data_IF_311605074036
#
_entry.id   IF_311605074036
#
_cell.length_a   1.000
_cell.length_b   1.000
_cell.length_c   1.000
_cell.angle_alpha   90.00
_cell.angle_beta   90.00
_cell.angle_gamma   90.00
#
_symmetry.space_group_name_H-M   'P 1'
#
loop_
_entity.id
_entity.type
_entity.pdbx_description
1 polymer ?
#
# COMPACT_ATOMS: atom_id res chain seq x y z
N UNK A 1 27.39 21.35 5.41
CA UNK A 1 26.80 21.53 6.99
C UNK A 1 25.84 23.10 6.22
N UNK A 2 24.42 22.15 6.09
CA UNK A 2 23.31 23.02 5.75
C UNK A 2 21.98 22.60 7.12
N UNK A 3 22.25 23.44 8.17
CA UNK A 3 21.14 23.21 9.71
C UNK A 3 19.78 24.07 8.73
N UNK A 4 19.07 22.43 8.91
CA UNK A 4 17.56 23.01 8.52
C UNK A 4 16.81 23.10 9.58
N UNK A 5 16.43 24.03 10.14
CA UNK A 5 15.69 24.77 11.61
C UNK A 5 14.76 24.15 11.28
N UNK A 6 13.79 23.43 11.55
CA UNK A 6 12.27 22.65 11.88
C UNK A 6 11.79 24.21 12.35
N UNK A 7 10.83 24.95 12.14
CA UNK A 7 10.33 25.50 12.31
C UNK A 7 8.49 24.77 12.46
N UNK A 8 8.33 24.79 13.76
CA UNK A 8 7.20 24.36 14.11
C UNK A 8 6.24 25.34 13.86
N UNK A 9 5.20 24.22 13.12
CA UNK A 9 3.90 24.89 12.92
C UNK A 9 3.46 25.45 11.77
N UNK A 10 3.64 24.95 10.55
CA UNK A 10 3.49 25.44 9.21
C UNK A 10 2.68 23.75 8.84
N UNK A 11 1.13 23.89 9.22
CA UNK A 11 0.28 23.18 8.45
C UNK A 11 0.21 23.19 6.79
N UNK A 12 0.24 22.09 6.28
CA UNK A 12 0.51 21.85 4.66
C UNK A 12 -0.98 22.17 4.41
N UNK A 13 -1.75 23.08 4.13
CA UNK A 13 -2.86 23.69 3.35
C UNK A 13 -2.74 22.94 1.84
N UNK A 14 -3.23 21.92 2.00
CA UNK A 14 -3.70 21.11 0.91
C UNK A 14 -4.75 21.96 0.05
N UNK A 15 -4.93 22.82 -0.98
CA UNK A 15 -6.19 23.03 -1.63
C UNK A 15 -6.27 21.92 -2.62
N UNK A 16 -7.46 21.29 -2.62
CA UNK A 16 -7.98 20.21 -3.38
C UNK A 16 -8.11 20.32 -4.98
N UNK A 17 -7.65 21.67 -5.24
CA UNK A 17 -7.97 22.55 -6.79
C UNK A 17 -6.79 22.63 -7.50
N UNK A 18 -5.69 22.19 -7.29
CA UNK A 18 -4.63 22.97 -7.54
C UNK A 18 -4.02 21.13 -8.32
N UNK A 19 -4.54 20.50 -7.76
CA UNK A 19 -3.96 18.95 -8.68
C UNK A 19 -4.53 18.11 -9.52
N UNK A 20 -5.30 18.85 -9.87
CA UNK A 20 -6.73 18.71 -11.51
C UNK A 20 -6.38 19.27 -12.55
N UNK A 21 -5.10 19.70 -12.63
CA UNK A 21 -5.32 21.10 -13.90
C UNK A 21 -3.88 20.21 -14.67
N UNK A 22 -4.06 19.68 -15.60
CA UNK A 22 -3.15 19.44 -16.74
C UNK A 22 -3.03 17.84 -16.22
N UNK A 23 -3.98 16.70 -16.98
CA UNK A 23 -3.79 15.43 -17.42
C UNK A 23 -4.70 15.33 -18.51
N UNK A 24 -3.68 14.91 -20.01
CA UNK A 24 -5.06 14.93 -20.86
C UNK A 24 -5.48 13.84 -21.01
N UNK A 25 -6.39 13.62 -20.99
CA UNK A 25 -7.26 12.13 -20.63
C UNK A 25 -7.05 10.96 -21.58
N UNK A 26 -6.09 10.52 -21.62
CA UNK A 26 -5.93 8.89 -22.48
C UNK A 26 -7.75 8.62 -23.36
N UNK A 27 -7.54 8.16 -24.76
CA UNK A 27 -9.01 8.04 -25.23
C UNK A 27 -9.13 6.51 -24.79
N UNK A 28 -10.14 5.98 -24.02
CA UNK A 28 -9.87 4.91 -23.48
C UNK A 28 -11.34 4.65 -24.31
N UNK A 29 -11.03 3.49 -25.25
CA UNK A 29 -12.24 3.28 -26.12
C UNK A 29 -13.18 1.91 -25.21
N UNK A 30 -14.32 2.92 -24.40
CA UNK A 30 -14.98 2.03 -23.41
C UNK A 30 -15.21 2.21 -22.40
N UNK A 31 -16.97 2.38 -22.11
CA UNK A 31 -17.81 3.06 -21.03
C UNK A 31 -16.35 4.30 -20.17
N UNK A 32 -16.93 4.99 -18.73
CA UNK A 32 -16.47 5.71 -18.44
C UNK A 32 -15.92 5.39 -16.96
N UNK A 33 -15.36 4.28 -16.86
CA UNK A 33 -15.43 3.87 -15.49
C UNK A 33 -14.12 4.09 -14.75
N UNK A 34 -14.69 4.83 -13.79
CA UNK A 34 -12.87 5.46 -13.12
C UNK A 34 -11.89 4.21 -13.14
N UNK A 35 -11.06 4.59 -13.05
CA UNK A 35 -9.52 3.65 -13.01
C UNK A 35 -9.36 3.00 -11.26
N UNK A 36 -9.50 1.60 -11.12
CA UNK A 36 -9.39 1.39 -9.50
C UNK A 36 -8.39 0.54 -9.73
N UNK A 37 -7.36 0.99 -8.40
CA UNK A 37 -5.99 -0.02 -8.34
C UNK A 37 -6.70 -1.03 -6.83
N UNK A 38 -6.38 -2.18 -7.01
CA UNK A 38 -5.83 -2.77 -5.02
C UNK A 38 -4.51 -3.25 -5.01
N UNK A 39 -4.21 -2.68 -4.14
CA UNK A 39 -3.16 -2.85 -3.16
C UNK A 39 -3.02 -3.83 -2.30
N UNK A 40 -1.95 -4.98 -2.50
CA UNK A 40 -1.73 -6.30 -1.65
C UNK A 40 -1.05 -5.23 -0.19
N UNK A 41 -1.80 -6.41 0.87
CA UNK A 41 -1.15 -6.42 2.16
C UNK A 41 0.57 -6.44 1.98
N UNK A 42 1.51 -5.73 2.53
CA UNK A 42 3.35 -5.89 1.88
C UNK A 42 3.70 -5.55 3.47
N UNK A 43 3.23 -5.20 4.35
CA UNK A 43 4.46 -4.69 5.56
C UNK A 43 4.75 -3.73 4.96
N UNK A 44 6.47 -4.08 5.34
CA UNK A 44 7.66 -3.32 5.17
C UNK A 44 8.05 -2.81 3.50
N UNK A 45 7.21 -3.89 2.22
CA UNK A 45 7.31 -3.61 1.14
C UNK A 45 6.89 -3.13 0.41
N UNK A 46 5.97 -1.90 0.92
CA UNK A 46 5.10 -0.61 0.98
C UNK A 46 5.92 0.09 -0.34
N UNK A 47 7.44 0.35 -0.42
CA UNK A 47 7.82 0.87 -1.66
C UNK A 47 7.74 0.38 -2.56
N UNK A 48 7.18 -0.90 -2.78
CA UNK A 48 7.03 -1.17 -4.12
C UNK A 48 5.77 -1.22 -4.76
N UNK A 49 4.93 -1.22 -3.46
CA UNK A 49 3.49 0.08 -4.06
C UNK A 49 3.40 1.38 -4.68
N UNK A 50 4.51 2.43 -3.94
CA UNK A 50 4.69 3.27 -3.99
C UNK A 50 4.99 3.58 -5.52
N UNK A 51 6.50 2.79 -5.89
CA UNK A 51 6.57 2.87 -7.29
C UNK A 51 6.35 2.55 -8.23
N UNK A 52 5.23 1.42 -8.17
CA UNK A 52 4.08 0.66 -9.03
C UNK A 52 3.20 1.77 -9.05
N UNK A 53 2.72 2.34 -8.54
CA UNK A 53 1.50 3.72 -8.32
C UNK A 53 2.02 4.97 -9.08
N UNK A 54 3.53 5.41 -8.86
CA UNK A 54 4.25 6.54 -9.22
C UNK A 54 4.47 6.10 -10.67
N UNK A 55 4.49 4.84 -11.00
CA UNK A 55 5.10 4.70 -12.98
C UNK A 55 3.47 4.29 -13.56
N UNK A 56 3.06 3.93 -12.91
CA UNK A 56 1.38 3.59 -13.33
C UNK A 56 0.43 5.41 -13.39
N UNK A 57 0.93 6.32 -12.68
CA UNK A 57 0.37 8.13 -12.56
C UNK A 57 1.39 8.70 -13.66
N UNK A 58 2.55 8.28 -14.11
CA UNK A 58 3.30 8.85 -14.80
C UNK A 58 2.82 8.62 -16.81
N UNK A 59 2.78 6.94 -16.68
CA UNK A 59 1.60 6.86 -17.54
C UNK A 59 0.63 7.24 -17.83
N UNK A 60 -0.15 7.85 -16.98
CA UNK A 60 -1.59 8.31 -17.14
C UNK A 60 -2.86 7.31 -16.58
N UNK A 61 -2.11 6.35 -16.36
CA UNK A 61 -3.24 5.28 -15.84
C UNK A 61 -4.13 5.97 -14.52
N UNK A 62 -3.27 6.22 -13.35
CA UNK A 62 -3.98 6.99 -12.27
C UNK A 62 -4.06 8.19 -12.13
N UNK A 63 -4.93 8.56 -11.71
CA UNK A 63 -5.66 10.54 -11.56
C UNK A 63 -6.03 10.34 -10.15
N UNK A 64 -6.40 11.92 -9.84
CA UNK A 64 -7.06 11.71 -8.95
C UNK A 64 -8.41 11.87 -8.87
N UNK A 65 -8.99 11.16 -9.30
CA UNK A 65 -10.63 10.18 -8.79
C UNK A 65 -9.84 9.17 -9.76
N UNK A 66 -9.16 8.55 -9.26
CA UNK A 66 -8.69 6.96 -8.97
C UNK A 66 -8.86 6.32 -7.86
N UNK A 67 -9.71 5.22 -7.42
CA UNK A 67 -10.23 4.59 -6.87
C UNK A 67 -9.08 3.71 -6.02
N UNK A 68 -8.95 3.49 -4.73
CA UNK A 68 -7.93 2.25 -4.38
C UNK A 68 -8.43 1.19 -3.07
N UNK A 69 -8.14 0.48 -3.81
CA UNK A 69 -8.25 -0.69 -2.07
C UNK A 69 -6.90 -1.24 -1.75
N UNK A 70 -6.74 -1.44 -0.59
CA UNK A 70 -5.83 -1.76 0.05
C UNK A 70 -5.94 -2.71 1.49
N UNK A 71 -5.15 -3.41 1.52
CA UNK A 71 -4.75 -4.14 3.16
C UNK A 71 -3.54 -3.80 3.32
N UNK A 72 -3.29 -3.74 4.64
CA UNK A 72 -2.38 -3.17 5.65
C UNK A 72 -1.36 -2.89 5.23
N UNK A 73 -0.06 -2.78 4.60
CA UNK A 73 0.93 -1.70 4.16
C UNK A 73 0.47 -1.15 2.94
N UNK A 74 -0.38 -1.86 1.82
CA UNK A 74 -1.10 -1.25 0.59
C UNK A 74 -2.44 -0.28 1.28
N UNK A 75 -3.01 -0.64 2.07
CA UNK A 75 -4.16 0.02 2.58
C UNK A 75 -3.23 2.01 3.48
N UNK A 76 -2.23 2.03 3.77
CA UNK A 76 -1.04 3.30 3.82
C UNK A 76 -0.99 3.59 2.83
N UNK A 77 -0.44 2.96 1.59
CA UNK A 77 -0.26 3.76 0.09
C UNK A 77 -1.47 3.87 -0.63
N UNK A 78 -2.62 3.55 -0.48
CA UNK A 78 -3.55 4.14 -0.78
C UNK A 78 -4.43 4.80 -0.06
N UNK A 79 -4.07 5.37 0.74
CA UNK A 79 -4.89 6.47 1.41
C UNK A 79 -3.69 7.67 1.34
N UNK A 80 -2.53 7.32 1.06
CA UNK A 80 -1.32 8.31 0.96
C UNK A 80 -1.76 9.17 -0.62
N UNK A 81 -1.81 7.92 -1.39
CA UNK A 81 -2.46 8.28 -2.68
C UNK A 81 -3.83 9.01 -2.79
N UNK A 82 -4.52 8.64 -2.19
CA UNK A 82 -6.09 9.81 -2.42
C UNK A 82 -5.56 11.01 -1.71
N UNK A 83 -4.80 10.73 -0.39
CA UNK A 83 -4.47 12.26 0.24
C UNK A 83 -4.00 13.44 -0.81
N UNK A 84 -3.01 12.50 -1.90
CA UNK A 84 -2.37 13.67 -2.93
C UNK A 84 -0.78 13.70 -2.66
N UNK A 85 -0.55 12.90 -1.19
CA UNK A 85 0.95 12.72 -1.33
C UNK A 85 1.92 12.66 -2.22
N UNK A 86 2.96 13.16 -2.75
CA UNK A 86 3.88 12.44 -3.54
C UNK A 86 4.41 11.19 -3.67
N UNK A 87 5.37 10.85 -4.15
CA UNK A 87 6.22 9.35 -3.91
C UNK A 87 7.29 9.52 -2.75
N UNK A 88 7.97 10.88 -3.16
CA UNK A 88 8.95 11.28 -1.93
C UNK A 88 8.26 11.16 -0.44
N UNK A 89 7.43 11.76 -0.32
CA UNK A 89 6.85 12.00 0.84
C UNK A 89 6.28 10.99 2.29
N UNK A 90 6.07 9.42 0.83
CA UNK A 90 5.46 8.58 1.37
C UNK A 90 6.70 7.74 1.62
N UNK A 91 7.76 7.95 0.71
CA UNK A 91 9.08 6.92 0.93
C UNK A 91 9.84 7.76 2.01
N UNK A 92 9.96 9.06 2.28
CA UNK A 92 10.58 9.39 3.71
C UNK A 92 10.03 9.33 4.27
N UNK A 93 8.45 9.67 4.87
CA UNK A 93 8.22 8.79 5.82
C UNK A 93 8.07 7.47 6.46
N UNK A 94 8.17 6.41 5.28
CA UNK A 94 8.59 4.86 5.33
C UNK A 94 10.11 4.88 6.14
N UNK A 95 10.92 5.60 5.14
CA UNK A 95 12.24 5.25 5.80
C UNK A 95 12.55 5.80 6.87
N UNK A 96 11.92 6.72 7.78
CA UNK A 96 11.89 7.65 8.98
C UNK A 96 11.03 6.37 10.23
N UNK A 97 9.75 5.86 9.96
CA UNK A 97 9.15 4.88 10.25
C UNK A 97 10.26 3.16 10.70
N UNK A 98 10.89 2.83 9.29
CA UNK A 98 12.33 1.77 9.90
C UNK A 98 13.01 2.38 10.13
N UNK A 99 13.38 3.21 9.89
CA UNK A 99 14.96 3.53 10.74
C UNK A 99 14.31 3.64 12.69
N UNK A 100 13.35 4.53 13.08
CA UNK A 100 13.14 4.29 14.06
C UNK A 100 12.88 2.91 14.77
N UNK A 101 11.85 1.98 14.09
CA UNK A 101 11.72 0.55 14.52
C UNK A 101 12.88 -0.20 14.88
N UNK A 102 14.00 -0.09 13.49
CA UNK A 102 15.08 -0.63 13.82
C UNK A 102 15.97 -0.21 15.15
N UNK A 103 15.61 1.12 15.59
CA UNK A 103 16.19 1.21 16.75
C UNK A 103 15.78 0.91 17.61
N UNK A 104 14.63 0.10 17.96
CA UNK A 104 13.96 -0.35 18.82
C UNK A 104 14.78 -1.89 19.22
N UNK A 105 15.09 -2.32 20.23
CA UNK A 105 15.37 -3.39 20.84
C UNK A 105 14.67 -4.42 20.96
N UNK A 106 13.18 -4.12 21.35
CA UNK A 106 12.00 -5.12 21.29
C UNK A 106 11.09 -4.47 20.26
N UNK A 107 10.99 -5.18 19.31
CA UNK A 107 10.17 -4.38 17.78
C UNK A 107 8.98 -4.90 17.69
N UNK A 108 8.75 -6.20 18.56
CA UNK A 108 7.13 -6.75 18.97
C UNK A 108 6.16 -5.83 19.53
N UNK A 109 4.66 -5.53 19.08
CA UNK A 109 4.02 -5.13 19.69
C UNK A 109 3.80 -3.27 20.32
N UNK A 110 4.85 -2.89 19.33
CA UNK A 110 5.03 -1.19 19.82
C UNK A 110 4.92 -0.16 18.47
N UNK A 111 4.10 -0.74 17.47
CA UNK A 111 4.46 -0.65 16.47
C UNK A 111 3.24 0.39 16.33
N UNK A 112 2.02 -0.12 16.68
CA UNK A 112 0.22 0.23 16.61
C UNK A 112 0.76 2.31 16.80
N UNK A 113 0.78 2.14 18.45
CA UNK A 113 1.09 3.56 19.11
C UNK A 113 1.64 4.61 18.16
N UNK A 114 3.51 3.86 17.82
CA UNK A 114 3.94 4.74 16.89
C UNK A 114 3.34 5.29 15.36
N UNK A 115 2.82 3.99 14.99
CA UNK A 115 1.82 4.22 13.46
C UNK A 115 0.67 4.93 13.94
N UNK A 116 -0.16 5.34 14.43
CA UNK A 116 -1.18 5.78 14.96
C UNK A 116 -1.07 7.57 15.73
N UNK A 117 0.71 7.53 16.04
CA UNK A 117 1.18 9.05 16.23
C UNK A 117 0.70 9.52 15.09
N UNK A 118 2.01 8.90 13.90
CA UNK A 118 2.36 9.77 12.94
C UNK A 118 1.68 9.65 12.11
N UNK A 119 0.52 9.09 11.79
CA UNK A 119 -0.73 8.87 11.12
C UNK A 119 -1.39 10.35 11.20
N UNK A 120 -1.48 10.20 12.49
CA UNK A 120 -2.62 11.68 13.06
C UNK A 120 -1.85 13.08 13.05
N UNK A 121 -0.73 12.95 13.08
CA UNK A 121 0.38 13.59 12.71
C UNK A 121 0.69 14.32 11.08
N UNK A 122 0.47 13.44 10.30
CA UNK A 122 0.76 13.76 8.93
C UNK A 122 -0.68 14.10 8.07
N UNK A 123 -1.63 13.39 8.41
CA UNK A 123 -2.57 13.33 7.82
C UNK A 123 -3.24 14.79 7.74
N UNK A 124 -3.91 15.66 6.24
CA UNK A 124 -4.43 16.60 6.38
C UNK A 124 -5.86 16.80 7.05
N UNK A 125 -6.41 18.29 7.44
CA UNK A 125 -7.27 17.80 8.74
C UNK A 125 -8.73 17.30 8.29
N UNK A 126 -8.76 17.06 7.11
CA UNK A 126 -10.04 16.73 6.58
C UNK A 126 -9.61 15.04 5.59
N UNK A 127 -8.25 14.97 5.75
CA UNK A 127 -8.03 13.76 4.86
C UNK A 127 -9.51 12.69 4.94
N UNK A 128 -10.30 12.10 5.96
CA UNK A 128 -11.27 11.37 5.72
C UNK A 128 -11.90 11.88 4.62
N UNK A 129 -12.96 13.18 4.01
CA UNK A 129 -13.25 14.04 3.40
C UNK A 129 -12.68 13.73 2.08
N UNK A 130 -11.13 14.10 2.08
CA UNK A 130 -10.28 14.16 1.00
C UNK A 130 -10.91 12.83 0.51
N UNK A 131 -10.46 11.79 1.06
CA UNK A 131 -10.48 10.36 0.77
C UNK A 131 -11.71 9.94 -0.05
N UNK A 132 -12.95 10.67 0.78
CA UNK A 132 -14.00 10.07 0.40
C UNK A 132 -14.73 8.31 0.12
N UNK A 133 -15.53 8.43 -1.07
CA UNK A 133 -15.47 7.17 -1.48
C UNK A 133 -14.44 6.37 -2.44
N UNK A 134 -13.30 6.90 -2.73
CA UNK A 134 -12.35 6.85 -3.60
C UNK A 134 -11.76 5.86 -2.67
N UNK A 135 -11.25 5.42 -1.10
CA UNK A 135 -10.57 4.36 -0.20
C UNK A 135 -11.60 3.54 0.03
N UNK A 136 -10.77 2.19 -0.06
CA UNK A 136 -11.47 1.18 0.61
C UNK A 136 -10.12 0.42 1.01
N UNK A 137 -10.34 0.11 2.50
CA UNK A 137 -9.51 -0.47 3.50
C UNK A 137 -9.65 -1.60 3.86
N UNK A 138 -9.11 -2.90 3.42
CA UNK A 138 -9.41 -3.99 3.59
C UNK A 138 -9.50 -4.52 5.47
N UNK A 139 -10.33 -5.19 5.81
CA UNK A 139 -10.32 -5.81 6.84
C UNK A 139 -10.87 -6.80 7.17
N UNK A 140 -10.16 -7.98 8.15
CA UNK A 140 -10.80 -9.04 8.52
C UNK A 140 -11.42 -9.26 9.70
N UNK A 141 -12.86 -9.28 10.08
CA UNK A 141 -13.46 -9.47 11.06
C UNK A 141 -13.68 -11.02 11.42
N UNK A 142 -13.28 -11.13 12.59
CA UNK A 142 -13.24 -12.38 13.67
C UNK A 142 -14.22 -13.33 13.87
N UNK A 143 -15.78 -12.61 13.05
CA UNK A 143 -16.96 -13.13 13.81
C UNK A 143 -16.77 -14.55 12.46
N UNK A 144 -17.39 -15.67 12.79
CA UNK A 144 -17.36 -17.15 12.44
C UNK A 144 -18.39 -16.89 11.15
N UNK A 145 -19.80 -15.82 11.32
CA UNK A 145 -20.72 -16.03 10.26
C UNK A 145 -20.52 -15.09 8.74
N UNK A 146 -19.49 -14.63 9.50
CA UNK A 146 -19.10 -13.74 8.15
C UNK A 146 -17.74 -14.78 7.05
N UNK A 147 -18.06 -15.96 7.36
CA UNK A 147 -16.88 -16.89 7.01
C UNK A 147 -15.68 -16.48 6.58
N UNK A 148 -14.60 -15.82 7.90
CA UNK A 148 -13.63 -14.91 7.43
C UNK A 148 -12.95 -14.74 6.18
N UNK A 149 -13.77 -13.61 5.58
CA UNK A 149 -13.78 -12.79 4.63
C UNK A 149 -13.41 -11.67 5.05
N UNK A 150 -12.55 -10.73 4.55
CA UNK A 150 -11.96 -9.39 4.23
C UNK A 150 -12.82 -8.80 3.90
N UNK A 151 -13.19 -8.08 4.26
CA UNK A 151 -14.47 -6.40 4.26
C UNK A 151 -13.28 -5.10 3.80
N UNK A 152 -14.21 -4.72 2.79
CA UNK A 152 -13.90 -3.33 2.10
C UNK A 152 -14.34 -2.26 3.11
N UNK A 153 -13.89 -1.51 3.86
CA UNK A 153 -14.45 -0.51 4.82
C UNK A 153 -14.11 0.48 3.81
N UNK A 154 -15.13 1.56 3.87
CA UNK A 154 -15.11 2.96 3.24
C UNK A 154 -15.49 3.89 4.16
N UNK A 155 -15.65 5.05 3.93
CA UNK A 155 -16.81 6.09 4.03
C UNK A 155 -16.46 6.65 5.77
N UNK A 156 -15.45 7.22 6.16
CA UNK A 156 -15.16 7.30 7.58
C UNK A 156 -15.53 8.86 8.02
N UNK A 157 -15.87 8.91 8.95
CA UNK A 157 -16.33 9.94 10.14
C UNK A 157 -15.65 11.49 10.21
N UNK A 158 -13.76 10.63 10.49
CA UNK A 158 -13.05 11.67 11.18
C UNK A 158 -11.71 10.91 10.67
N UNK A 159 -10.50 11.67 10.86
CA UNK A 159 -9.08 11.23 10.70
C UNK A 159 -8.80 10.28 11.67
N UNK A 160 -9.23 10.46 12.31
CA UNK A 160 -9.01 9.04 13.91
C UNK A 160 -10.15 7.92 13.35
N UNK A 161 -11.30 7.57 12.96
CA UNK A 161 -11.81 6.65 13.02
C UNK A 161 -10.70 6.11 11.36
N UNK A 162 -10.96 6.76 10.49
CA UNK A 162 -10.18 6.15 9.56
C UNK A 162 -8.50 5.81 9.91
N UNK A 163 -7.94 6.33 10.64
CA UNK A 163 -6.53 5.90 11.66
C UNK A 163 -6.70 4.35 12.22
N UNK A 164 -7.61 4.08 12.61
CA UNK A 164 -8.38 3.27 13.48
C UNK A 164 -8.55 2.16 12.64
N UNK A 165 -9.21 2.16 10.95
CA UNK A 165 -9.00 1.21 10.19
C UNK A 165 -7.87 0.86 9.40
N UNK A 166 -6.82 1.61 9.64
CA UNK A 166 -5.80 1.49 9.05
C UNK A 166 -4.86 0.49 9.88
N UNK A 167 -4.99 0.91 11.19
CA UNK A 167 -4.17 0.07 12.38
C UNK A 167 -4.94 -1.36 12.18
N UNK A 168 -6.31 -1.43 11.85
CA UNK A 168 -7.61 -2.52 12.07
C UNK A 168 -6.69 -3.60 10.97
N UNK A 169 -6.46 -2.96 9.62
CA UNK A 169 -5.81 -3.21 8.41
C UNK A 169 -4.25 -3.86 8.59
N UNK A 170 -3.40 -3.06 9.27
CA UNK A 170 -2.42 -3.57 9.88
C UNK A 170 -2.46 -4.05 10.42
N UNK A 171 -3.18 -5.03 11.24
CA UNK A 171 -2.86 -5.48 12.83
C UNK A 171 -2.79 -6.92 12.62
N UNK A 172 -1.32 -7.35 12.61
CA UNK A 172 -1.03 -8.73 12.50
C UNK A 172 -1.14 -9.24 14.41
N UNK A 173 -1.77 -10.08 14.62
CA UNK A 173 -1.27 -10.68 16.16
C UNK A 173 0.12 -10.31 16.53
N UNK A 174 0.14 -9.56 18.47
CA UNK A 174 1.78 -9.78 18.55
C UNK A 174 2.44 -9.08 18.15
N UNK A 175 2.37 -8.58 16.53
CA UNK A 175 3.27 -7.88 15.51
C UNK A 175 3.00 -6.27 15.93
N UNK A 176 1.86 -5.85 15.71
CA UNK A 176 1.74 -4.63 15.24
C UNK A 176 1.41 -3.70 16.79
N UNK A 177 0.27 -5.05 18.05
CA UNK A 177 0.32 -4.69 19.34
C UNK A 177 -0.12 -6.10 19.70
N UNK A 178 0.13 -5.52 21.43
CA UNK A 178 0.25 -6.48 22.15
C UNK A 178 -0.57 -7.52 22.39
N UNK A 179 -1.81 -7.60 22.09
CA UNK A 179 -2.85 -8.26 21.82
C UNK A 179 -3.47 -9.02 20.24
N UNK A 180 -4.14 -10.37 20.38
CA UNK A 180 -4.25 -11.06 19.61
C UNK A 180 -5.11 -10.74 18.81
N UNK A 181 -5.99 -9.74 18.48
CA UNK A 181 -7.02 -8.94 17.89
C UNK A 181 -6.76 -7.72 18.28
N UNK A 182 -7.51 -6.60 17.12
CA UNK A 182 -8.42 -5.23 17.65
C UNK A 182 -9.46 -5.09 17.49
N UNK A 183 -10.00 -3.86 17.86
CA UNK A 183 -11.50 -3.50 17.84
C UNK A 183 -11.66 -2.66 16.37
N UNK A 184 -12.56 -2.60 15.35
CA UNK A 184 -13.23 -1.60 14.66
C UNK A 184 -14.53 -1.39 14.38
N UNK A 185 -15.50 -0.85 14.54
CA UNK A 185 -16.98 -0.12 14.18
C UNK A 185 -17.64 -1.44 15.19
N UNK A 186 -17.35 -1.89 16.88
CA UNK A 186 -17.48 -2.59 17.40
C UNK A 186 -17.48 -4.02 16.95
N UNK A 187 -16.61 -4.77 16.17
CA UNK A 187 -16.60 -5.65 15.67
C UNK A 187 -15.00 -6.22 15.94
N UNK A 188 -14.44 -7.39 16.54
CA UNK A 188 -13.06 -8.07 16.39
C UNK A 188 -12.42 -8.12 15.09
N UNK A 189 -11.39 -7.34 14.88
CA UNK A 189 -10.78 -7.73 13.72
C UNK A 189 -9.31 -8.01 13.71
N UNK A 190 -8.86 -8.45 12.50
CA UNK A 190 -6.81 -8.79 12.31
C UNK A 190 -6.93 -8.28 10.85
N UNK A 191 -5.82 -8.35 10.32
CA UNK A 191 -5.11 -7.36 9.01
C UNK A 191 -5.91 -8.10 8.28
N UNK A 192 -6.36 -7.38 7.04
CA UNK A 192 -7.34 -7.80 6.24
C UNK A 192 -6.76 -8.78 4.79
N UNK A 193 -4.91 -9.12 5.35
CA UNK A 193 -4.58 -9.08 4.26
C UNK A 193 -3.98 -11.01 4.30
N UNK A 194 -4.39 -10.98 6.10
CA UNK A 194 -4.19 -12.58 6.20
C UNK A 194 -4.75 -13.80 5.46
N UNK A 195 -5.99 -13.33 5.11
CA UNK A 195 -6.98 -14.52 3.92
C UNK A 195 -6.61 -14.46 2.72
N UNK A 196 -6.70 -13.08 1.93
CA UNK A 196 -6.04 -12.60 1.06
C UNK A 196 -5.44 -11.29 1.05
N UNK A 197 -4.01 -11.89 0.47
CA UNK A 197 -3.21 -10.54 0.55
C UNK A 197 -3.74 -9.08 -0.53
N UNK A 198 -4.26 -9.06 -1.92
CA UNK A 198 -4.96 -8.38 -2.08
C UNK A 198 -6.31 -8.25 -1.87
N UNK A 199 -6.98 -7.27 -1.57
CA UNK A 199 -8.45 -7.00 -1.80
C UNK A 199 -9.02 -7.25 -3.00
N UNK A 200 -10.05 -8.19 -2.93
CA UNK A 200 -11.21 -8.28 -3.76
C UNK A 200 -12.08 -7.12 -4.75
N UNK A 201 -11.75 -6.70 -4.98
CA UNK A 201 -11.92 -4.79 -5.54
C UNK A 201 -12.29 -5.44 -7.50
N UNK A 202 -13.60 -5.16 -7.44
CA UNK A 202 -13.94 -5.53 -9.42
C UNK A 202 -13.38 -4.77 -10.20
N UNK A 203 -12.72 -5.46 -11.29
CA UNK A 203 -12.19 -4.77 -12.30
C UNK A 203 -11.08 -3.48 -11.98
N UNK A 204 -10.05 -3.81 -10.97
CA UNK A 204 -8.78 -3.19 -10.80
C UNK A 204 -7.85 -3.74 -10.96
N UNK A 205 -6.55 -3.10 -11.28
CA UNK A 205 -5.01 -3.46 -11.46
C UNK A 205 -4.58 -3.66 -10.33
N UNK A 206 -4.54 -5.02 -10.21
CA UNK A 206 -3.80 -5.78 -8.84
C UNK A 206 -2.67 -5.53 -8.48
N UNK A 207 -1.67 -5.31 -7.37
CA UNK A 207 -0.45 -5.06 -7.36
C UNK A 207 0.16 -6.19 -6.08
N UNK A 208 1.44 -6.59 -6.16
CA UNK A 208 1.80 -7.56 -5.10
C UNK A 208 3.46 -7.12 -5.07
N UNK A 209 4.40 -7.40 -3.75
CA UNK A 209 5.50 -7.59 -4.13
C UNK A 209 6.32 -8.78 -4.38
N UNK A 210 4.96 -9.62 -3.68
CA UNK A 210 5.85 -10.98 -3.60
C UNK A 210 5.68 -11.54 -4.85
N UNK A 211 6.92 -12.59 -5.37
CA UNK A 211 7.44 -13.15 -6.68
C UNK A 211 6.41 -14.78 -6.19
N UNK A 212 6.06 -15.18 -7.78
CA UNK A 212 5.14 -16.27 -7.43
C UNK A 212 3.99 -15.56 -6.96
N UNK A 213 3.50 -14.61 -7.30
CA UNK A 213 2.07 -14.40 -7.64
C UNK A 213 1.52 -13.48 -8.84
N UNK A 214 2.02 -13.14 -10.09
CA UNK A 214 1.68 -12.87 -11.14
C UNK A 214 1.10 -14.20 -11.81
N UNK A 215 0.27 -14.01 -12.70
CA UNK A 215 -0.23 -15.04 -13.33
C UNK A 215 -0.14 -15.84 -14.67
N UNK A 216 1.43 -15.32 -14.69
CA UNK A 216 2.12 -16.76 -15.27
C UNK A 216 2.73 -17.22 -14.31
N UNK A 217 2.86 -16.70 -12.77
CA UNK A 217 3.40 -18.24 -12.00
C UNK A 217 3.59 -19.25 -11.74
N UNK A 218 4.34 -19.72 -11.29
CA UNK A 218 3.91 -21.51 -11.24
C UNK A 218 3.09 -22.05 -10.34
N UNK A 219 2.06 -22.91 -10.98
CA UNK A 219 0.95 -23.33 -10.18
C UNK A 219 1.32 -23.91 -8.35
N UNK A 220 2.42 -24.18 -8.48
CA UNK A 220 2.66 -24.85 -6.73
C UNK A 220 3.22 -23.84 -5.97
N UNK A 221 3.44 -22.39 -6.67
CA UNK A 221 4.65 -21.51 -5.75
C UNK A 221 4.36 -21.39 -4.92
N UNK A 222 5.06 -21.37 -3.57
CA UNK A 222 4.15 -20.96 -2.19
C UNK A 222 3.59 -19.64 -1.68
N UNK A 223 3.92 -18.56 -3.31
CA UNK A 223 3.31 -17.15 -2.99
C UNK A 223 1.45 -17.09 -3.46
N UNK A 224 1.24 -17.95 -3.47
CA UNK A 224 -0.06 -18.35 -4.51
C UNK A 224 -0.66 -18.52 -3.04
N UNK A 225 -0.55 -19.13 -2.26
CA UNK A 225 -1.08 -18.66 -0.82
C UNK A 225 -1.79 -17.75 -0.33
N UNK A 226 -0.55 -16.71 -1.01
CA UNK A 226 -1.16 -15.23 0.01
C UNK A 226 -1.61 -14.64 -1.32
N UNK A 227 -1.47 -14.61 -2.57
CA UNK A 227 -2.01 -13.95 -3.62
C UNK A 227 -1.61 -15.01 -5.09
N UNK A 228 -2.94 -14.72 -5.86
CA UNK A 228 -2.44 -15.28 -7.45
C UNK A 228 -3.20 -14.40 -8.74
N UNK A 229 -2.44 -14.63 -9.58
CA UNK A 229 -3.02 -13.95 -10.62
C UNK A 229 -3.53 -12.37 -11.07
N UNK A 230 -2.13 -12.16 -9.82
CA UNK A 230 -1.63 -10.43 -9.76
C UNK A 230 -1.41 -9.86 -11.23
N UNK A 231 -1.73 -8.83 -11.32
CA UNK A 231 -1.31 -7.72 -12.74
C UNK A 231 0.05 -7.39 -12.64
N UNK A 232 0.76 -7.19 -11.54
CA UNK A 232 2.02 -6.39 -11.58
C UNK A 232 2.41 -6.59 -9.93
N UNK A 233 3.78 -7.10 -10.63
CA UNK A 233 4.46 -7.94 -9.74
C UNK A 233 6.02 -8.20 -10.09
N UNK A 234 6.88 -8.77 -8.97
CA UNK A 234 8.14 -8.53 -9.38
C UNK A 234 8.40 -9.79 -10.76
N UNK A 235 7.75 -10.71 -10.89
CA UNK A 235 7.46 -11.78 -11.82
C UNK A 235 7.99 -10.91 -13.56
N UNK A 236 7.22 -9.86 -13.23
CA UNK A 236 7.27 -9.20 -14.93
C UNK A 236 9.24 -9.38 -15.01
N UNK A 237 9.66 -8.93 -14.48
CA UNK A 237 10.90 -8.32 -14.77
C UNK A 237 12.24 -9.68 -14.76
N UNK A 238 11.22 -10.49 -14.65
CA UNK A 238 11.89 -11.97 -14.97
C UNK A 238 11.61 -12.52 -16.33
N UNK A 239 10.65 -12.10 -16.55
CA UNK A 239 9.76 -12.74 -17.91
C UNK A 239 10.39 -11.80 -19.27
N UNK A 240 10.98 -10.80 -18.95
CA UNK A 240 11.13 -9.77 -20.08
C UNK A 240 12.48 -10.14 -20.44
N UNK A 241 13.26 -10.26 -21.37
CA UNK A 241 14.93 -10.72 -21.41
C UNK A 241 15.38 -9.32 -21.64
N UNK A 242 15.01 -7.99 -21.30
CA UNK A 242 15.58 -7.22 -22.00
C UNK A 242 15.93 -5.88 -21.09
N UNK A 243 15.12 -5.99 -19.51
CA UNK A 243 15.62 -5.26 -18.61
C UNK A 243 16.76 -6.34 -17.30
N UNK A 244 18.05 -6.06 -17.07
CA UNK A 244 18.94 -7.16 -16.47
C UNK A 244 18.61 -6.54 -14.84
N UNK A 245 17.67 -7.17 -14.25
CA UNK A 245 17.17 -6.74 -12.95
C UNK A 245 17.99 -8.08 -12.48
N UNK A 246 19.03 -7.72 -12.15
CA UNK A 246 20.03 -9.01 -12.07
C UNK A 246 19.56 -8.96 -10.15
N UNK A 247 18.34 -8.82 -9.32
CA UNK A 247 17.88 -9.21 -8.20
C UNK A 247 16.58 -9.18 -7.70
N UNK A 248 15.57 -9.62 -8.42
CA UNK A 248 14.22 -10.05 -7.69
C UNK A 248 14.44 -11.02 -6.78
N UNK A 249 14.22 -10.67 -5.54
CA UNK A 249 14.61 -10.98 -4.46
C UNK A 249 13.64 -12.68 -4.31
N UNK A 250 14.02 -13.77 -3.40
CA UNK A 250 13.53 -14.48 -3.95
C UNK A 250 11.99 -14.66 -3.05
N UNK A 251 10.85 -15.55 -2.46
CA UNK A 251 9.93 -15.69 -2.19
C UNK A 251 10.54 -15.44 -0.58
N UNK A 252 11.23 -16.67 -0.36
CA UNK A 252 11.73 -16.24 1.40
C UNK A 252 12.42 -14.86 2.01
N UNK A 253 13.29 -14.21 0.69
CA UNK A 253 13.35 -13.14 1.93
C UNK A 253 12.68 -12.04 1.37
N UNK A 254 12.11 -12.07 0.42
CA UNK A 254 10.43 -11.24 0.56
C UNK A 254 10.30 -11.07 1.64
N UNK A 255 9.53 -12.87 1.67
CA UNK A 255 8.64 -12.98 3.56
C UNK A 255 9.06 -12.12 4.25
N UNK A 256 10.35 -12.89 4.43
CA UNK A 256 11.33 -11.75 6.13
C UNK A 256 11.31 -10.32 5.35
N UNK A 257 11.63 -9.42 4.85
CA UNK A 257 11.58 -8.20 4.61
C UNK A 257 10.72 -7.90 5.06
N UNK A 258 9.18 -8.40 4.78
CA UNK A 258 7.91 -7.72 5.03
C UNK A 258 7.53 -7.35 6.54
N UNK A 259 8.17 -8.44 7.37
CA UNK A 259 8.32 -8.31 8.97
C UNK A 259 9.14 -7.59 8.80
N UNK A 260 10.12 -7.80 9.05
CA UNK A 260 11.39 -7.14 9.42
C UNK A 260 11.71 -5.82 8.51
N UNK A 261 11.95 -4.49 8.84
CA UNK A 261 12.57 -3.68 7.59
C UNK A 261 13.50 -3.63 7.41
N UNK A 262 14.39 -3.90 5.93
CA UNK A 262 15.15 -4.21 5.22
C UNK A 262 15.85 -2.64 5.43
N UNK A 263 17.41 -2.92 4.86
CA UNK A 263 18.31 -1.10 5.19
C UNK A 263 17.48 -0.47 3.94
N UNK A 264 17.64 1.00 4.67
CA UNK A 264 17.19 1.97 3.47
C UNK A 264 17.67 1.71 1.96
N UNK A 265 18.40 1.25 1.96
CA UNK A 265 19.09 0.70 0.33
C UNK A 265 17.81 -0.06 -0.36
N UNK A 266 17.63 -1.18 0.78
CA UNK A 266 16.51 -2.24 -0.09
C UNK A 266 15.50 -1.81 -0.22
N UNK A 267 14.72 -0.49 0.88
CA UNK A 267 14.00 -0.20 0.50
C UNK A 267 13.41 0.75 -0.32
N UNK A 268 14.70 1.71 -1.12
CA UNK A 268 14.56 1.89 -2.34
C UNK A 268 14.77 0.90 -3.55
N UNK A 269 15.66 -0.06 -3.40
CA UNK A 269 15.44 -1.23 -4.44
C UNK A 269 13.72 -1.27 -4.55
N UNK A 270 13.10 -1.70 -3.57
CA UNK A 270 11.64 -1.96 -3.59
C UNK A 270 10.88 -1.30 -4.04
N UNK A 271 11.17 -0.27 -4.13
CA UNK A 271 10.74 1.11 -4.76
C UNK A 271 10.59 1.00 -6.62
N UNK A 272 12.46 0.78 -6.61
CA UNK A 272 12.62 0.92 -8.23
C UNK A 272 11.94 -0.20 -8.54
N UNK A 273 11.72 -1.30 -7.66
CA UNK A 273 11.47 -2.75 -8.56
C UNK A 273 9.74 -2.71 -8.88
N UNK A 274 9.01 -1.84 -8.00
CA UNK A 274 7.96 -1.24 -8.10
C UNK A 274 7.83 -1.00 -9.76
N UNK A 275 8.41 0.60 -9.59
CA UNK A 275 8.05 1.44 -10.51
C UNK A 275 8.89 0.55 -12.16
N UNK A 276 9.36 -0.67 -11.82
CA UNK A 276 10.14 -1.01 -13.18
C UNK A 276 9.06 -2.25 -13.73
N UNK A 277 8.11 -2.93 -12.46
CA UNK A 277 7.06 -3.67 -12.86
C UNK A 277 6.23 -3.48 -13.63
N UNK A 278 5.51 -2.32 -13.15
CA UNK A 278 4.33 -1.37 -13.70
C UNK A 278 4.95 -0.75 -14.77
N UNK A 279 6.03 -0.64 -15.20
CA UNK A 279 6.29 -0.45 -16.59
C UNK A 279 6.45 -1.54 -18.03
N UNK A 280 6.98 -2.61 -16.95
CA UNK A 280 6.78 -4.35 -17.52
C UNK A 280 5.33 -4.29 -18.15
N UNK A 281 4.59 -4.48 -17.15
CA UNK A 281 3.08 -4.83 -17.21
C UNK A 281 2.51 -3.90 -18.73
N UNK A 282 2.52 -2.45 -18.62
CA UNK A 282 2.53 -1.52 -19.56
C UNK A 282 2.68 -1.72 -21.11
N UNK A 283 4.33 -2.42 -21.20
CA UNK A 283 4.77 -2.66 -22.39
C UNK A 283 3.86 -4.35 -22.97
N UNK A 284 3.51 -5.05 -22.17
CA UNK A 284 2.59 -6.14 -22.63
C UNK A 284 1.46 -5.62 -23.30
N UNK A 285 0.89 -4.42 -23.25
CA UNK A 285 -0.78 -3.92 -23.46
C UNK A 285 -0.14 -3.30 -24.45
N UNK A 286 0.74 -2.78 -24.96
CA UNK A 286 0.91 -2.17 -26.07
C UNK A 286 1.15 -2.57 -27.56
#
# INVERSE_FOLDING_TARGET
AISCTLRKGSRIKCSPRSLCNKASTPRSNGGNLLPKVALSGSGWLLPFHVGACQSLKDMGYVHCNTQYAGASGGALVATAMCCGFSSNEIMKTVLELAEWYRAQHIGLGILETEMRRRFLALLPEEAWSIVGNKLHIAILPLDPRKMFRAELVSNFESNEEMVEALLASSYIPLYLGPSLATKFRNEIVVDGGLVNAVPIFKNSTTICPFPGTGENARKFHPARLIASDVHITPDLLSSNGGVDYHHVPNFAKTLRDSFMPPSTKELWNYYEMGYASAGAWHRQRI
#
